data_IF_653477470496
#
_entry.id   IF_653477470496
#
_cell.length_a   1.000
_cell.length_b   1.000
_cell.length_c   1.000
_cell.angle_alpha   90.00
_cell.angle_beta   90.00
_cell.angle_gamma   90.00
#
_symmetry.space_group_name_H-M   'P 1'
#
loop_
_entity.id
_entity.type
_entity.pdbx_description
1 polymer ?
#
# COMPACT_ATOMS: atom_id res chain seq x y z
N UNK A 1 11.10 13.61 0.29
CA UNK A 1 11.13 12.46 0.99
C UNK A 1 12.00 11.38 1.80
N UNK A 2 12.94 11.06 0.91
CA UNK A 2 13.89 9.85 0.80
C UNK A 2 14.72 10.51 2.00
N UNK A 3 15.13 11.52 2.47
CA UNK A 3 15.89 11.96 3.78
C UNK A 3 15.29 11.78 4.90
N UNK A 4 13.81 11.93 5.15
CA UNK A 4 13.66 11.63 6.41
C UNK A 4 13.13 10.48 6.56
N UNK A 5 12.77 9.15 5.66
CA UNK A 5 12.53 7.80 5.90
C UNK A 5 13.57 6.90 6.38
N UNK A 6 14.99 7.64 5.94
CA UNK A 6 16.47 6.80 6.43
C UNK A 6 16.66 7.84 7.76
N UNK A 7 16.06 8.77 7.88
CA UNK A 7 16.17 9.68 9.64
C UNK A 7 15.58 9.02 10.28
N UNK A 8 14.03 8.68 10.28
CA UNK A 8 13.39 7.59 11.16
C UNK A 8 14.32 6.10 10.91
N UNK A 9 14.50 5.44 10.12
CA UNK A 9 14.98 4.73 10.26
C UNK A 9 15.88 4.48 11.08
N UNK A 10 17.18 5.48 11.57
CA UNK A 10 18.49 5.72 11.94
C UNK A 10 18.05 6.02 13.37
N UNK A 11 17.22 7.12 13.43
CA UNK A 11 16.24 7.05 14.79
C UNK A 11 15.80 5.83 15.64
N UNK A 12 14.97 5.10 14.94
CA UNK A 12 14.50 3.22 15.03
C UNK A 12 15.26 2.70 15.94
N UNK A 13 16.63 3.08 15.66
CA UNK A 13 17.75 2.06 16.34
C UNK A 13 17.88 2.98 17.68
N UNK A 14 17.72 3.94 18.01
CA UNK A 14 18.47 4.54 19.13
C UNK A 14 17.43 4.35 20.39
N UNK A 15 18.50 3.45 21.26
CA UNK A 15 17.47 3.37 22.66
C UNK A 15 17.12 4.35 23.04
N UNK A 16 17.26 5.96 22.79
CA UNK A 16 16.89 6.81 23.41
C UNK A 16 15.46 7.65 23.08
N UNK A 17 14.89 6.80 21.85
CA UNK A 17 13.93 7.30 20.70
C UNK A 17 13.06 6.21 21.41
N UNK A 18 13.57 4.65 21.05
CA UNK A 18 12.47 3.87 21.43
C UNK A 18 13.05 2.86 22.71
N UNK A 19 11.40 2.43 23.23
CA UNK A 19 11.75 1.38 24.58
C UNK A 19 11.77 -0.06 23.70
N UNK A 20 12.78 -0.68 24.36
CA UNK A 20 13.13 -2.01 24.31
C UNK A 20 12.52 -3.02 24.69
N UNK A 21 10.86 -3.88 24.54
CA UNK A 21 10.66 -4.71 25.32
C UNK A 21 11.42 -6.14 25.40
N UNK A 22 10.49 -6.96 25.97
CA UNK A 22 11.27 -8.31 26.16
C UNK A 22 9.84 -9.13 26.60
N UNK A 23 9.26 -10.52 25.67
CA UNK A 23 8.65 -11.58 26.15
C UNK A 23 9.40 -11.96 27.41
N UNK A 24 8.57 -13.20 28.07
CA UNK A 24 9.01 -13.98 28.88
C UNK A 24 10.23 -15.08 28.61
N UNK A 25 10.68 -15.38 27.21
CA UNK A 25 11.52 -16.19 27.00
C UNK A 25 12.86 -14.90 26.07
N UNK A 26 13.12 -13.99 26.95
CA UNK A 26 13.88 -12.46 26.32
C UNK A 26 14.30 -12.24 25.46
N UNK A 27 13.34 -12.70 24.36
CA UNK A 27 13.36 -12.11 22.64
C UNK A 27 12.99 -10.93 22.75
N UNK A 28 14.00 -9.35 22.48
CA UNK A 28 13.52 -8.44 22.11
C UNK A 28 12.89 -7.71 21.19
N UNK A 29 12.00 -6.79 21.47
CA UNK A 29 11.96 -6.38 20.00
C UNK A 29 11.26 -4.81 20.57
N UNK A 30 11.66 -3.81 19.34
CA UNK A 30 11.54 -2.74 19.90
C UNK A 30 9.93 -2.10 19.29
N UNK A 31 9.49 -1.23 20.17
CA UNK A 31 8.28 -0.28 19.61
C UNK A 31 8.54 0.90 19.03
N UNK A 32 9.35 0.25 17.73
CA UNK A 32 10.02 1.68 17.26
C UNK A 32 8.70 2.17 16.46
N UNK A 33 8.45 3.69 16.37
CA UNK A 33 7.06 4.37 15.91
C UNK A 33 6.05 3.74 15.76
N UNK A 34 5.55 2.97 16.95
CA UNK A 34 4.45 2.35 17.05
C UNK A 34 3.35 3.99 16.99
N UNK A 35 3.41 4.89 17.46
CA UNK A 35 2.79 5.82 17.82
C UNK A 35 2.68 6.48 16.29
N UNK A 36 3.81 6.65 15.78
CA UNK A 36 3.92 7.10 14.31
C UNK A 36 3.13 6.47 13.10
N UNK A 37 3.05 4.99 13.33
CA UNK A 37 2.22 4.29 12.96
C UNK A 37 0.67 4.37 13.43
N UNK A 38 0.15 4.23 14.62
CA UNK A 38 -1.23 4.56 14.60
C UNK A 38 -1.68 6.04 14.23
N UNK A 39 -0.65 7.16 14.41
CA UNK A 39 -1.10 8.19 13.39
C UNK A 39 -1.30 8.78 12.24
N UNK A 40 -0.14 7.58 11.60
CA UNK A 40 -0.74 7.45 10.41
C UNK A 40 -1.99 6.99 9.76
N UNK A 41 -2.61 5.84 10.31
CA UNK A 41 -3.80 5.26 10.33
C UNK A 41 -4.87 6.51 10.41
N UNK A 42 -4.11 7.00 11.99
CA UNK A 42 -5.61 7.78 12.29
C UNK A 42 -5.94 9.42 11.76
N UNK A 43 -4.55 9.72 10.79
CA UNK A 43 -4.63 10.90 10.27
C UNK A 43 -5.16 10.28 8.87
N UNK A 44 -5.63 9.23 8.36
CA UNK A 44 -5.62 8.44 7.17
C UNK A 44 -7.59 8.87 6.90
N UNK A 45 -7.34 10.14 6.13
CA UNK A 45 -8.67 10.45 5.76
C UNK A 45 -8.80 10.47 3.98
N UNK A 46 -9.94 10.36 4.01
CA UNK A 46 -10.08 10.32 2.69
C UNK A 46 -10.07 12.47 2.06
N UNK A 47 -9.91 12.25 0.93
CA UNK A 47 -9.86 13.82 0.64
C UNK A 47 -11.18 14.03 0.32
N UNK A 48 -11.45 15.72 0.29
CA UNK A 48 -12.55 16.50 -0.37
C UNK A 48 -12.14 16.36 -2.07
N UNK A 49 -13.42 17.10 -2.91
CA UNK A 49 -13.10 17.14 -4.58
C UNK A 49 -12.21 18.19 -4.62
N UNK A 50 -11.43 18.91 -3.98
CA UNK A 50 -10.44 19.95 -4.28
C UNK A 50 -8.96 19.61 -4.27
N UNK A 51 -8.41 20.15 -5.41
CA UNK A 51 -7.09 19.42 -6.07
C UNK A 51 -6.24 19.64 -5.08
N UNK A 52 -6.01 20.31 -4.18
CA UNK A 52 -5.16 20.35 -2.92
C UNK A 52 -5.25 19.08 -1.78
N UNK A 53 -6.11 18.65 -1.65
CA UNK A 53 -6.39 17.71 -0.90
C UNK A 53 -6.33 16.55 -1.35
N UNK A 54 -6.80 16.20 -2.58
CA UNK A 54 -5.87 14.96 -3.65
C UNK A 54 -4.81 15.29 -3.66
N UNK A 55 -4.36 15.93 -3.90
CA UNK A 55 -2.97 15.64 -4.37
C UNK A 55 -1.50 15.43 -3.01
N UNK A 56 -2.47 16.19 -1.83
CA UNK A 56 -2.07 15.82 -0.45
C UNK A 56 -2.52 14.37 -0.04
N UNK A 57 -3.68 13.29 -0.49
CA UNK A 57 -3.53 12.27 -0.35
C UNK A 57 -2.88 11.13 -0.87
N UNK A 58 -2.51 11.58 -2.56
CA UNK A 58 -1.33 10.88 -3.22
C UNK A 58 -0.32 10.80 -2.70
N UNK A 59 0.07 12.29 -2.35
CA UNK A 59 1.68 12.20 -1.47
C UNK A 59 1.63 11.44 -0.22
N UNK A 60 0.32 11.54 0.54
CA UNK A 60 0.01 10.66 2.23
C UNK A 60 0.88 9.28 1.80
N UNK A 61 0.28 8.70 0.78
CA UNK A 61 0.13 7.56 0.43
C UNK A 61 1.33 6.89 -0.20
N UNK A 62 2.51 7.75 -0.80
CA UNK A 62 3.35 8.06 -1.12
C UNK A 62 4.45 7.77 -0.46
N UNK A 63 4.33 8.31 0.59
CA UNK A 63 4.89 8.39 2.01
C UNK A 63 5.15 7.12 2.77
N UNK A 64 3.49 6.75 2.98
CA UNK A 64 3.73 5.59 3.96
C UNK A 64 4.26 4.66 3.08
N UNK A 65 3.79 4.48 1.98
CA UNK A 65 4.69 3.20 1.45
C UNK A 65 6.54 3.51 1.24
N UNK A 66 6.80 4.37 0.88
CA UNK A 66 8.12 4.18 1.31
C UNK A 66 8.71 3.87 2.90
N UNK A 67 7.40 4.48 3.91
CA UNK A 67 8.22 4.12 5.13
C UNK A 67 8.07 2.51 5.15
N UNK A 68 7.15 1.97 4.88
CA UNK A 68 6.67 0.10 5.08
C UNK A 68 7.83 -0.55 4.28
N UNK A 69 8.64 0.52 2.85
CA UNK A 69 9.92 -0.32 1.65
C UNK A 69 11.19 -0.29 3.21
N UNK A 70 11.01 0.80 4.02
CA UNK A 70 12.33 1.12 4.50
C UNK A 70 12.10 0.38 5.83
N UNK A 71 11.43 -0.73 5.79
CA UNK A 71 10.81 -1.15 7.22
C UNK A 71 11.08 -1.04 8.32
N UNK A 72 10.79 0.38 8.60
CA UNK A 72 10.11 1.27 9.64
C UNK A 72 9.06 1.05 10.71
N UNK A 73 8.32 -0.31 10.16
CA UNK A 73 7.10 -0.96 10.67
C UNK A 73 7.00 -2.20 10.31
N UNK A 74 6.83 -3.38 11.04
CA UNK A 74 6.74 -4.64 10.51
C UNK A 74 5.92 -4.93 9.29
N UNK A 75 6.70 -6.04 8.73
CA UNK A 75 6.13 -5.61 7.37
C UNK A 75 4.71 -6.48 7.44
N UNK A 76 3.55 -5.66 6.98
CA UNK A 76 2.44 -5.66 6.94
C UNK A 76 1.60 -5.29 5.33
N UNK A 77 0.91 -5.59 4.44
CA UNK A 77 -0.03 -5.50 3.11
C UNK A 77 -0.90 -5.06 3.63
N UNK A 78 -1.65 -4.42 5.14
CA UNK A 78 -3.02 -3.92 5.42
C UNK A 78 -3.15 -2.32 4.42
N UNK A 79 -2.28 -1.64 4.75
CA UNK A 79 -2.02 -0.35 3.95
C UNK A 79 -2.17 -0.05 2.57
N UNK A 80 -1.56 -0.90 1.70
CA UNK A 80 -1.88 -1.12 0.46
C UNK A 80 -2.86 -1.84 -0.09
N UNK A 81 -3.37 -2.92 0.59
CA UNK A 81 -4.77 -3.87 0.72
C UNK A 81 -5.83 -2.47 0.39
N UNK A 82 -6.02 -1.75 1.60
CA UNK A 82 -6.73 -1.00 1.26
C UNK A 82 -6.58 0.19 0.42
N UNK A 83 -5.79 0.99 -0.13
CA UNK A 83 -5.34 1.70 -1.22
C UNK A 83 -6.00 0.89 -2.38
N UNK A 84 -5.97 -0.08 -2.66
CA UNK A 84 -5.98 -1.04 -3.78
C UNK A 84 -7.51 -1.48 -3.99
N UNK A 85 -8.01 -2.31 -3.04
CA UNK A 85 -8.81 -2.44 -2.91
C UNK A 85 -9.80 -1.26 -2.83
N UNK A 86 -9.62 0.27 -2.41
CA UNK A 86 -10.60 1.47 -2.94
C UNK A 86 -10.62 1.59 -4.18
N UNK A 87 -8.98 1.39 -4.63
CA UNK A 87 -9.11 1.83 -5.90
C UNK A 87 -9.25 0.87 -7.41
N UNK A 88 -9.75 -0.44 -7.00
CA UNK A 88 -9.40 -1.31 -7.81
C UNK A 88 -10.73 -2.16 -7.93
N UNK A 89 -11.05 -2.70 -6.55
CA UNK A 89 -11.49 -3.68 -6.37
C UNK A 89 -13.33 -3.06 -5.62
N UNK A 90 -13.71 -1.76 -5.55
CA UNK A 90 -14.81 -0.97 -5.55
C UNK A 90 -15.04 -0.18 -6.66
N UNK A 91 -16.15 -0.17 -7.27
CA UNK A 91 -17.07 0.64 -7.85
C UNK A 91 -16.64 2.32 -7.96
N UNK A 92 -16.18 2.96 -9.23
CA UNK A 92 -16.47 4.15 -8.44
C UNK A 92 -16.97 5.02 -9.51
N UNK A 93 -17.95 6.20 -9.50
CA UNK A 93 -18.35 6.63 -10.20
C UNK A 93 -17.28 7.50 -11.12
N UNK A 94 -17.28 7.83 -12.42
CA UNK A 94 -15.93 8.99 -13.31
C UNK A 94 -16.12 10.31 -12.69
N UNK A 95 -14.62 9.93 -12.33
CA UNK A 95 -14.09 11.47 -12.24
C UNK A 95 -12.45 11.75 -11.67
N UNK A 96 -12.78 12.30 -11.00
CA UNK A 96 -11.31 13.00 -10.00
C UNK A 96 -10.64 12.23 -9.10
N UNK A 97 -12.01 11.83 -8.02
CA UNK A 97 -11.59 11.17 -6.95
C UNK A 97 -11.60 9.90 -7.69
N UNK A 98 -12.05 8.73 -8.52
CA UNK A 98 -11.42 7.89 -9.09
C UNK A 98 -9.86 7.78 -8.93
N UNK A 99 -9.51 9.10 -9.85
CA UNK A 99 -8.15 8.91 -10.39
C UNK A 99 -7.47 9.10 -9.47
N UNK A 100 -7.87 10.18 -8.34
CA UNK A 100 -6.93 10.15 -7.23
C UNK A 100 -7.24 8.82 -6.15
N UNK A 101 -7.91 8.23 -6.20
CA UNK A 101 -7.69 6.51 -5.43
C UNK A 101 -6.91 5.83 -6.25
N UNK A 102 -6.77 5.87 -8.05
CA UNK A 102 -5.69 5.05 -8.53
C UNK A 102 -4.34 5.60 -8.37
N UNK A 103 -4.10 6.75 -8.39
CA UNK A 103 -2.92 7.36 -8.44
C UNK A 103 -2.01 7.36 -6.96
N UNK A 104 -3.16 7.00 -5.99
CA UNK A 104 -2.62 6.34 -4.59
C UNK A 104 -2.35 5.57 -4.80
N UNK A 105 -3.51 4.49 -4.90
CA UNK A 105 -2.85 2.58 -5.08
C UNK A 105 -1.34 2.50 -6.00
N UNK A 106 -1.19 3.01 -6.83
CA UNK A 106 -0.36 3.03 -7.43
C UNK A 106 1.31 3.55 -7.27
N UNK A 107 1.11 4.29 -5.69
CA UNK A 107 2.32 4.95 -5.26
C UNK A 107 2.67 3.24 -4.51
N UNK A 108 1.81 2.68 -3.63
CA UNK A 108 2.16 1.63 -2.81
C UNK A 108 2.98 0.14 -3.75
N UNK A 109 2.62 -0.37 -5.47
CA UNK A 109 2.81 -0.77 -6.20
C UNK A 109 4.70 -0.21 -6.30
N UNK A 110 4.95 1.39 -6.68
CA UNK A 110 5.85 1.91 -7.66
C UNK A 110 7.36 2.07 -6.17
N UNK A 111 6.41 2.15 -4.39
CA UNK A 111 7.68 2.59 -3.25
C UNK A 111 7.17 1.00 -2.73
N UNK A 112 6.28 0.18 -2.56
CA UNK A 112 6.47 -0.66 -1.64
C UNK A 112 6.09 -2.72 -2.75
N UNK A 113 6.21 -2.59 -3.83
CA UNK A 113 5.93 -3.85 -4.41
C UNK A 113 6.38 -4.74 -4.12
N UNK A 114 7.54 -5.14 -4.20
CA UNK A 114 8.14 -6.56 -4.12
C UNK A 114 7.84 -6.62 -2.82
N UNK A 115 8.14 -5.75 -1.75
CA UNK A 115 8.08 -6.44 -0.08
C UNK A 115 6.29 -6.66 -0.26
N UNK A 116 5.24 -6.24 -1.00
CA UNK A 116 3.93 -6.75 -1.31
C UNK A 116 3.65 -8.03 -1.59
N UNK A 117 4.93 -8.22 -2.51
CA UNK A 117 4.95 -9.11 -3.71
C UNK A 117 5.23 -10.60 -2.99
N UNK A 118 6.48 -10.17 -2.05
CA UNK A 118 7.00 -11.26 -0.97
C UNK A 118 5.77 -12.23 -0.09
N UNK A 119 4.72 -11.00 0.22
CA UNK A 119 3.63 -11.03 1.44
C UNK A 119 2.76 -11.97 0.04
N UNK A 120 2.53 -12.00 -1.13
CA UNK A 120 1.87 -12.78 -1.73
C UNK A 120 2.45 -14.35 -2.01
N UNK A 121 3.75 -14.18 -2.01
CA UNK A 121 3.94 -15.76 -2.32
C UNK A 121 4.60 -16.25 -1.06
N UNK A 122 4.56 -15.90 0.06
CA UNK A 122 5.13 -16.36 1.43
C UNK A 122 4.09 -15.21 2.50
N UNK A 123 2.96 -15.77 2.71
CA UNK A 123 2.09 -15.09 3.34
C UNK A 123 2.65 -15.71 4.75
N UNK A 124 2.81 -15.14 5.68
CA UNK A 124 2.96 -15.01 6.98
C UNK A 124 1.37 -15.91 7.70
N UNK A 125 1.63 -16.15 9.03
CA UNK A 125 0.08 -16.69 9.85
C UNK A 125 -0.60 -15.36 10.05
N UNK A 126 -2.24 -15.49 9.14
CA UNK A 126 -3.14 -14.63 9.20
C UNK A 126 -4.29 -15.18 9.74
N UNK A 127 -4.74 -14.07 10.79
CA UNK A 127 -5.78 -14.05 11.93
C UNK A 127 -6.93 -13.34 11.53
N UNK A 128 -7.87 -13.91 12.23
CA UNK A 128 -9.56 -13.77 11.68
C UNK A 128 -9.33 -12.06 11.49
N UNK A 129 -8.80 -11.40 12.90
CA UNK A 129 -8.57 -9.74 12.16
C UNK A 129 -8.24 -9.11 10.92
N UNK A 130 -7.27 -9.61 10.27
CA UNK A 130 -6.19 -9.75 9.85
C UNK A 130 -7.11 -9.69 8.29
N UNK A 131 -8.23 -11.15 8.02
CA UNK A 131 -9.10 -11.13 7.02
C UNK A 131 -9.69 -10.53 6.79
N UNK A 132 -10.63 -10.01 8.03
CA UNK A 132 -11.44 -9.37 7.84
C UNK A 132 -10.99 -7.87 7.62
N UNK A 133 -10.21 -7.14 8.00
CA UNK A 133 -9.32 -5.92 7.41
C UNK A 133 -9.42 -6.00 5.91
N UNK A 134 -9.01 -7.36 5.85
CA UNK A 134 -8.19 -7.48 4.29
C UNK A 134 -9.80 -7.88 3.33
N UNK A 135 -10.85 -7.98 3.99
CA UNK A 135 -11.84 -8.10 3.03
C UNK A 135 -12.19 -7.84 2.08
N UNK A 136 -12.55 -8.28 0.64
CA UNK A 136 -12.87 -8.19 -0.92
C UNK A 136 -13.33 -6.81 -0.88
N UNK A 137 -13.25 -5.84 -1.97
CA UNK A 137 -14.25 -5.17 -2.72
C UNK A 137 -15.63 -5.84 -3.68
N UNK A 138 -16.62 -5.06 -4.19
CA UNK A 138 -17.66 -5.62 -4.79
C UNK A 138 -17.19 -6.01 -6.12
N UNK A 139 -16.07 -5.97 -6.77
CA UNK A 139 -15.64 -6.28 -8.18
C UNK A 139 -14.58 -7.96 -7.90
N UNK A 140 -13.88 -8.07 -6.67
CA UNK A 140 -13.05 -9.14 -6.41
C UNK A 140 -14.08 -9.90 -5.72
N UNK A 141 -14.03 -11.06 -5.65
CA UNK A 141 -15.17 -12.63 -5.65
C UNK A 141 -13.75 -13.21 -5.02
N UNK A 142 -12.59 -12.71 -4.84
CA UNK A 142 -11.47 -14.39 -4.53
C UNK A 142 -11.54 -14.31 -2.90
N UNK A 143 -10.69 -14.69 -1.97
CA UNK A 143 -10.10 -14.89 -0.52
C UNK A 143 -9.75 -13.40 -0.39
N UNK A 144 -9.62 -12.95 0.74
CA UNK A 144 -10.13 -12.26 1.97
C UNK A 144 -8.00 -11.84 2.24
N UNK A 145 -7.16 -12.11 1.28
CA UNK A 145 -5.60 -12.85 1.14
C UNK A 145 -4.80 -11.82 0.25
N UNK A 146 -4.00 -11.42 0.06
CA UNK A 146 -3.11 -11.24 -0.99
C UNK A 146 -2.44 -12.62 -1.39
N UNK A 147 -3.06 -13.08 -2.01
CA UNK A 147 -3.07 -14.41 -3.39
C UNK A 147 -2.37 -13.57 -4.56
N UNK A 148 -2.10 -14.45 -5.00
CA UNK A 148 -1.58 -14.12 -6.14
C UNK A 148 -2.60 -14.52 -7.61
N UNK A 149 -3.73 -14.87 -7.05
CA UNK A 149 -5.00 -13.92 -7.78
C UNK A 149 -5.81 -13.00 -7.64
N UNK A 150 -5.30 -12.53 -6.20
CA UNK A 150 -5.88 -10.72 -6.26
C UNK A 150 -4.67 -9.78 -6.57
N UNK A 151 -3.17 -10.74 -6.63
CA UNK A 151 -2.31 -9.59 -7.51
C UNK A 151 -2.91 -9.59 -9.19
N UNK A 152 -2.65 -10.98 -9.67
CA UNK A 152 -3.34 -10.31 -11.49
C UNK A 152 -4.52 -9.73 -11.31
N UNK A 153 -5.43 -9.49 -10.57
CA UNK A 153 -6.49 -8.62 -10.82
C UNK A 153 -6.36 -7.18 -10.63
N UNK A 154 -5.86 -7.34 -9.32
CA UNK A 154 -5.25 -5.65 -9.55
C UNK A 154 -4.12 -5.27 -10.63
N UNK A 155 -3.67 -5.89 -11.03
CA UNK A 155 -2.58 -5.46 -11.92
C UNK A 155 -3.77 -5.37 -13.63
N UNK A 156 -4.39 -6.36 -13.53
CA UNK A 156 -5.27 -6.30 -14.62
C UNK A 156 -6.29 -4.72 -14.70
N UNK A 157 -6.62 -4.44 -13.20
CA UNK A 157 -7.75 -3.34 -13.11
C UNK A 157 -6.78 -1.91 -13.34
N UNK A 158 -5.64 -1.56 -13.00
CA UNK A 158 -4.35 -1.24 -13.16
C UNK A 158 -4.15 -0.84 -14.87
N UNK A 159 -4.17 -1.90 -15.83
CA UNK A 159 -4.26 -1.48 -17.18
C UNK A 159 -4.96 -1.23 -17.85
N UNK A 160 -6.56 -1.60 -16.98
CA UNK A 160 -7.65 -1.19 -18.23
C UNK A 160 -8.04 0.17 -17.59
N UNK A 161 -7.50 1.07 -16.63
CA UNK A 161 -7.52 2.67 -16.41
C UNK A 161 -6.59 2.91 -17.23
N UNK A 162 -5.43 2.14 -17.42
CA UNK A 162 -4.30 3.25 -18.61
C UNK A 162 -4.81 2.99 -19.95
N UNK A 163 -5.72 2.31 -20.42
CA UNK A 163 -6.39 1.95 -22.09
C UNK A 163 -7.78 2.83 -22.13
N UNK A 164 -8.67 3.17 -20.63
CA UNK A 164 -9.88 3.80 -20.93
C UNK A 164 -9.53 5.40 -21.51
N UNK A 165 -10.23 5.86 -22.69
CA UNK A 165 -10.55 6.90 -23.38
C UNK A 165 -11.31 7.69 -23.08
N UNK A 166 -11.31 8.52 -22.77
CA UNK A 166 -12.03 10.61 -21.93
C UNK A 166 -12.15 10.12 -20.51
N UNK A 167 -12.10 9.07 -20.21
CA UNK A 167 -12.70 8.78 -18.81
C UNK A 167 -11.68 9.17 -17.80
N UNK A 168 -10.38 8.73 -17.95
CA UNK A 168 -9.12 8.92 -16.86
C UNK A 168 -8.49 9.93 -17.43
N UNK A 169 -8.16 10.61 -16.76
CA UNK A 169 -6.55 11.14 -16.60
C UNK A 169 -5.35 11.21 -17.48
N UNK A 170 -4.71 12.29 -18.50
CA UNK A 170 -3.41 11.28 -18.58
C UNK A 170 -2.19 10.79 -18.01
N UNK A 171 -2.26 11.59 -16.51
CA UNK A 171 -1.64 11.09 -15.78
C UNK A 171 -1.99 10.04 -14.84
N UNK A 172 -2.98 9.84 -14.42
CA UNK A 172 -3.77 8.45 -13.77
C UNK A 172 -3.38 7.22 -15.07
N UNK A 173 -3.27 7.43 -16.45
CA UNK A 173 -3.33 6.64 -17.35
C UNK A 173 -1.58 6.01 -17.18
N UNK A 174 -0.45 7.50 -17.31
CA UNK A 174 0.44 7.30 -17.28
C UNK A 174 1.09 6.08 -15.81
N UNK A 175 0.57 6.47 -14.89
CA UNK A 175 0.97 5.84 -13.46
C UNK A 175 0.58 4.73 -13.13
N UNK A 176 -0.96 4.73 -13.91
CA UNK A 176 -1.50 3.32 -13.85
C UNK A 176 -0.69 2.01 -14.40
N UNK A 177 -0.56 2.82 -16.16
CA UNK A 177 0.02 1.85 -16.75
C UNK A 177 1.95 1.50 -16.17
N UNK A 178 2.53 2.03 -15.51
CA UNK A 178 3.47 1.98 -15.10
C UNK A 178 3.57 0.90 -13.46
N UNK A 179 2.44 1.09 -12.77
CA UNK A 179 2.44 0.00 -11.89
C UNK A 179 1.94 -1.46 -12.29
N UNK A 180 0.89 -1.25 -13.53
CA UNK A 180 0.80 -2.76 -13.71
C UNK A 180 2.33 -3.21 -14.51
N UNK A 181 2.88 -2.72 -15.47
CA UNK A 181 3.99 -2.98 -15.87
C UNK A 181 5.06 -3.77 -14.60
N UNK A 182 4.89 -2.84 -13.62
CA UNK A 182 5.89 -2.63 -12.47
C UNK A 182 5.07 -4.46 -11.76
N UNK A 183 3.96 -4.72 -11.59
CA UNK A 183 3.53 -6.13 -11.21
C UNK A 183 3.84 -6.66 -11.74
N UNK A 184 3.95 -6.99 -12.95
CA UNK A 184 4.07 -7.99 -13.42
C UNK A 184 5.40 -8.22 -14.06
N UNK A 185 6.61 -7.57 -13.87
CA UNK A 185 7.49 -7.58 -13.78
C UNK A 185 8.56 -7.99 -12.37
N UNK A 186 8.16 -7.75 -11.24
CA UNK A 186 8.27 -8.20 -9.95
C UNK A 186 7.71 -9.81 -9.81
N UNK A 187 6.47 -10.21 -10.50
CA UNK A 187 5.80 -11.51 -10.57
C UNK A 187 6.75 -12.08 -11.53
N UNK A 188 7.00 -11.88 -12.55
CA UNK A 188 7.90 -12.92 -13.61
C UNK A 188 9.20 -13.17 -12.80
N UNK A 189 9.62 -12.13 -12.27
CA UNK A 189 11.13 -12.31 -11.51
C UNK A 189 11.15 -12.88 -10.43
N UNK A 190 10.39 -12.86 -9.53
CA UNK A 190 9.84 -13.88 -8.41
C UNK A 190 9.57 -14.99 -8.53
N UNK A 191 8.51 -15.45 -9.57
CA UNK A 191 8.32 -17.00 -9.70
C UNK A 191 9.48 -17.85 -10.19
N UNK A 192 10.18 -18.56 -9.62
CA UNK A 192 11.41 -19.28 -10.16
C UNK A 192 10.56 -20.83 -10.82
#
# INVERSE_FOLDING_TARGET
MHKLARLLERLGQSSKVNQLYFDEARRGWYNRYQRLSETLRDEFAEPDENEREMNEYISYHAFAANLHECSIYPASPTFAIWALRKALEMKHEEGRMRDTHVLAAAQWILWNGQSLFMQVRYPGDVGPDDKQNWSPGDLYDGEPLPTLHRWRFWSTRFREFAQQVHAVSDECKTVAAKAADMMDSIERNMTF
#
